data_IF_042680940412
#
_entry.id   IF_042680940412
#
_cell.length_a   1.000
_cell.length_b   1.000
_cell.length_c   1.000
_cell.angle_alpha   90.00
_cell.angle_beta   90.00
_cell.angle_gamma   90.00
#
_symmetry.space_group_name_H-M   'P 1'
#
loop_
_entity.id
_entity.type
_entity.pdbx_description
1 polymer ?
#
# COMPACT_ATOMS: atom_id res chain seq x y z
N UNK A 1 1.76 49.68 66.18
CA UNK A 1 2.63 48.59 64.75
C UNK A 1 3.44 47.74 65.15
N UNK A 2 2.50 46.11 65.30
CA UNK A 2 3.25 45.14 64.67
C UNK A 2 2.32 44.22 64.81
N UNK A 3 2.68 43.15 63.67
CA UNK A 3 1.69 42.68 62.55
C UNK A 3 1.99 40.59 63.51
N UNK A 4 0.84 40.51 63.51
CA UNK A 4 0.59 38.87 64.25
C UNK A 4 0.04 38.24 62.85
N UNK A 5 1.05 37.32 62.00
CA UNK A 5 0.68 36.08 61.28
C UNK A 5 -0.60 34.94 61.80
N UNK A 6 -1.36 34.73 61.36
CA UNK A 6 -2.37 33.96 62.13
C UNK A 6 -1.88 32.38 61.13
N UNK A 7 -0.84 31.69 62.29
CA UNK A 7 -0.94 30.19 61.35
C UNK A 7 -1.91 29.49 61.04
N UNK A 8 -2.42 29.37 59.83
CA UNK A 8 -3.43 28.35 59.04
C UNK A 8 -2.80 26.95 59.47
N UNK A 9 -3.31 26.51 61.04
CA UNK A 9 -3.11 24.73 61.77
C UNK A 9 -4.06 24.17 60.68
N UNK A 10 -3.55 23.29 59.34
CA UNK A 10 -4.32 22.18 59.07
C UNK A 10 -4.95 21.42 60.09
N UNK A 11 -6.06 22.05 59.87
CA UNK A 11 -7.06 20.70 61.24
C UNK A 11 -7.58 19.37 60.55
N UNK A 12 -6.35 18.21 60.41
CA UNK A 12 -7.24 17.08 60.57
C UNK A 12 -7.53 16.58 61.07
N UNK A 13 -9.07 16.54 60.84
CA UNK A 13 -10.22 15.99 61.61
C UNK A 13 -10.14 14.47 61.87
N UNK A 14 -10.03 14.84 63.82
CA UNK A 14 -9.69 14.09 64.52
C UNK A 14 -11.28 13.09 64.53
N UNK A 15 -11.23 11.63 63.72
CA UNK A 15 -12.49 10.64 63.85
C UNK A 15 -12.86 10.37 64.84
N UNK A 16 -13.62 11.18 65.52
CA UNK A 16 -14.43 10.44 66.58
C UNK A 16 -14.62 9.09 66.53
N UNK A 17 -14.92 8.62 68.12
CA UNK A 17 -15.50 6.98 67.89
C UNK A 17 -16.92 7.03 67.77
N UNK A 18 -17.38 6.22 66.97
CA UNK A 18 -18.80 6.07 66.57
C UNK A 18 -19.35 6.75 65.88
N UNK A 19 -18.66 7.60 64.62
CA UNK A 19 -18.96 8.15 63.63
C UNK A 19 -19.24 7.14 62.33
N UNK A 20 -20.44 6.60 61.34
CA UNK A 20 -20.32 5.88 60.80
C UNK A 20 -20.29 6.55 59.45
N UNK A 21 -18.94 6.59 58.91
CA UNK A 21 -18.52 7.27 58.05
C UNK A 21 -18.15 6.63 56.61
N UNK A 22 -19.23 6.52 55.43
CA UNK A 22 -19.69 5.80 54.61
C UNK A 22 -18.45 6.41 53.62
N UNK A 23 -17.59 5.92 53.10
CA UNK A 23 -17.07 6.13 51.91
C UNK A 23 -17.37 6.29 50.62
N UNK A 24 -18.20 7.16 50.19
CA UNK A 24 -18.85 7.27 49.09
C UNK A 24 -17.79 7.52 47.85
N UNK A 25 -17.16 5.80 47.41
CA UNK A 25 -16.21 5.73 45.99
C UNK A 25 -17.05 6.04 44.99
N UNK A 26 -16.87 6.74 44.52
CA UNK A 26 -17.76 7.30 43.36
C UNK A 26 -17.65 6.11 42.31
N UNK A 27 -18.59 5.12 42.22
CA UNK A 27 -18.22 4.29 41.51
C UNK A 27 -18.07 4.35 40.25
N UNK A 28 -17.27 4.02 39.72
CA UNK A 28 -16.55 4.01 38.03
C UNK A 28 -18.36 3.44 37.29
N UNK A 29 -18.11 4.20 36.14
CA UNK A 29 -19.43 4.25 35.92
C UNK A 29 -19.01 3.28 34.41
N UNK A 30 -18.89 1.78 35.03
CA UNK A 30 -18.28 0.45 34.51
C UNK A 30 -19.44 0.55 33.35
N UNK A 31 -19.23 0.57 32.07
CA UNK A 31 -20.10 0.00 30.95
C UNK A 31 -21.06 -1.66 31.97
N UNK A 32 -22.36 -1.10 31.78
CA UNK A 32 -22.43 -2.63 31.98
C UNK A 32 -22.49 -3.52 31.38
N UNK A 33 -22.48 -5.31 31.49
CA UNK A 33 -21.96 -6.47 30.56
C UNK A 33 -22.77 -6.74 29.72
N UNK A 34 -23.90 -6.18 29.31
CA UNK A 34 -24.63 -5.99 28.30
C UNK A 34 -24.18 -5.13 27.38
N UNK A 35 -23.66 -3.70 27.94
CA UNK A 35 -22.92 -2.51 26.82
C UNK A 35 -21.76 -3.31 26.45
N UNK A 36 -20.93 -3.87 27.25
CA UNK A 36 -19.47 -4.36 27.15
C UNK A 36 -19.42 -5.50 26.10
N UNK A 37 -20.55 -6.34 25.94
CA UNK A 37 -20.69 -7.42 24.69
C UNK A 37 -21.09 -6.60 23.44
N UNK A 38 -22.07 -6.15 23.59
CA UNK A 38 -22.55 -5.36 22.18
C UNK A 38 -20.92 -4.32 21.90
N UNK A 39 -20.55 -3.78 22.42
CA UNK A 39 -18.89 -3.36 22.08
C UNK A 39 -18.15 -4.27 21.09
N UNK A 40 -17.57 -5.16 22.13
CA UNK A 40 -16.78 -6.41 21.80
C UNK A 40 -17.55 -7.26 20.55
N UNK A 41 -18.49 -7.09 20.09
CA UNK A 41 -19.27 -7.87 18.79
C UNK A 41 -19.28 -6.89 17.41
N UNK A 42 -19.05 -5.17 17.69
CA UNK A 42 -19.72 -4.07 17.26
C UNK A 42 -18.11 -4.21 16.73
N UNK A 43 -16.93 -4.34 17.66
CA UNK A 43 -15.39 -4.53 17.07
C UNK A 43 -15.08 -5.51 15.73
N UNK A 44 -15.38 -6.94 16.54
CA UNK A 44 -15.48 -7.71 16.29
C UNK A 44 -15.98 -7.56 14.30
N UNK A 45 -16.84 -7.17 14.54
CA UNK A 45 -17.58 -7.19 12.96
C UNK A 45 -17.14 -5.64 12.21
N UNK A 46 -16.96 -4.82 13.06
CA UNK A 46 -15.46 -3.49 12.09
C UNK A 46 -14.21 -4.49 11.81
N UNK A 47 -13.44 -4.88 12.45
CA UNK A 47 -12.42 -5.97 11.82
C UNK A 47 -12.63 -6.54 10.59
N UNK A 48 -13.81 -7.10 10.84
CA UNK A 48 -14.08 -8.43 9.30
C UNK A 48 -14.39 -7.39 8.19
N UNK A 49 -15.04 -6.29 8.29
CA UNK A 49 -15.33 -5.18 7.48
C UNK A 49 -13.94 -4.31 7.00
N UNK A 50 -12.92 -4.24 7.90
CA UNK A 50 -11.86 -3.62 7.66
C UNK A 50 -11.03 -4.90 6.63
N UNK A 51 -11.06 -6.09 6.98
CA UNK A 51 -10.49 -7.17 6.04
C UNK A 51 -11.20 -7.49 4.93
N UNK A 52 -12.13 -7.22 4.71
CA UNK A 52 -13.18 -7.13 3.24
C UNK A 52 -12.45 -6.36 2.47
N UNK A 53 -12.54 -4.61 3.23
CA UNK A 53 -12.24 -3.63 2.24
C UNK A 53 -10.66 -3.86 1.83
N UNK A 54 -9.90 -4.10 2.58
CA UNK A 54 -8.38 -4.95 2.23
C UNK A 54 -8.45 -5.65 1.09
N UNK A 55 -9.55 -6.88 1.39
CA UNK A 55 -9.30 -7.83 0.50
C UNK A 55 -10.01 -7.47 -1.23
N UNK A 56 -10.62 -6.68 -1.16
CA UNK A 56 -11.46 -5.47 -2.14
C UNK A 56 -10.31 -4.78 -2.94
N UNK A 57 -9.73 -4.46 -2.32
CA UNK A 57 -8.36 -3.11 -2.94
C UNK A 57 -7.56 -4.10 -3.16
N UNK A 58 -6.77 -5.25 -2.71
CA UNK A 58 -5.67 -6.11 -3.38
C UNK A 58 -7.06 -6.37 -4.79
N UNK A 59 -7.64 -7.24 -4.71
CA UNK A 59 -7.97 -7.70 -6.14
C UNK A 59 -7.84 -6.38 -7.29
N UNK A 60 -8.41 -5.20 -6.66
CA UNK A 60 -8.09 -4.33 -8.07
C UNK A 60 -6.85 -3.93 -7.98
N UNK A 61 -6.02 -4.10 -7.06
CA UNK A 61 -4.39 -3.87 -7.68
C UNK A 61 -4.05 -4.87 -7.99
N UNK A 62 -4.48 -6.01 -7.59
CA UNK A 62 -3.71 -7.21 -8.11
C UNK A 62 -4.12 -7.16 -10.04
N UNK A 63 -5.32 -6.93 -10.59
CA UNK A 63 -5.95 -6.45 -11.93
C UNK A 63 -4.71 -5.50 -12.66
N UNK A 64 -4.94 -4.26 -11.92
CA UNK A 64 -3.70 -2.91 -12.44
C UNK A 64 -2.55 -3.60 -12.53
N UNK A 65 -1.74 -4.47 -11.43
CA UNK A 65 -0.68 -4.83 -11.68
C UNK A 65 -0.56 -6.21 -12.83
N UNK A 66 -1.11 -7.00 -13.07
CA UNK A 66 -1.12 -7.95 -13.99
C UNK A 66 -0.97 -7.07 -15.46
N UNK A 67 -2.04 -6.12 -15.57
CA UNK A 67 -2.33 -5.31 -16.93
C UNK A 67 -1.18 -4.63 -17.48
N UNK A 68 -0.65 -4.14 -16.38
CA UNK A 68 0.49 -3.23 -16.79
C UNK A 68 2.13 -4.20 -16.52
N UNK A 69 1.61 -5.14 -16.15
CA UNK A 69 2.93 -6.67 -16.50
C UNK A 69 2.98 -7.18 -17.75
N UNK A 70 1.25 -7.17 -18.16
CA UNK A 70 1.05 -7.53 -19.55
C UNK A 70 1.74 -6.35 -20.63
N UNK A 71 1.87 -5.20 -20.55
CA UNK A 71 2.20 -4.13 -21.03
C UNK A 71 3.58 -4.05 -21.26
N UNK A 72 3.97 -4.25 -20.01
CA UNK A 72 5.56 -4.01 -19.95
C UNK A 72 6.27 -5.26 -21.10
N UNK A 73 5.10 -6.61 -20.67
CA UNK A 73 5.94 -7.84 -22.01
C UNK A 73 5.96 -7.60 -23.08
N UNK A 74 4.49 -6.72 -23.65
CA UNK A 74 4.14 -6.69 -25.10
C UNK A 74 5.12 -5.54 -25.48
N UNK A 75 5.60 -4.84 -24.70
CA UNK A 75 6.64 -3.33 -24.81
C UNK A 75 7.93 -4.16 -25.18
N UNK A 76 8.62 -4.97 -24.34
CA UNK A 76 9.64 -5.60 -24.25
C UNK A 76 10.07 -6.28 -25.29
N UNK A 77 9.29 -7.22 -26.10
CA UNK A 77 8.74 -7.60 -26.84
C UNK A 77 9.08 -7.07 -28.42
N UNK A 78 8.45 -5.67 -28.43
CA UNK A 78 8.55 -4.84 -29.25
C UNK A 78 9.54 -4.13 -29.62
N UNK A 79 10.12 -3.98 -28.52
CA UNK A 79 11.65 -3.25 -28.52
C UNK A 79 13.04 -4.15 -29.07
N UNK A 80 12.49 -5.80 -28.52
CA UNK A 80 13.33 -6.48 -29.19
C UNK A 80 13.28 -6.62 -30.63
N UNK A 81 12.01 -7.00 -30.68
CA UNK A 81 11.79 -7.10 -32.60
C UNK A 81 12.27 -5.84 -33.29
N UNK A 82 12.03 -4.34 -32.65
CA UNK A 82 12.41 -3.44 -33.76
C UNK A 82 14.20 -3.25 -33.57
N UNK A 83 14.51 -3.71 -32.21
CA UNK A 83 16.28 -3.87 -32.52
C UNK A 83 16.71 -4.75 -33.52
N UNK A 84 16.42 -6.31 -33.50
CA UNK A 84 16.61 -6.74 -34.72
C UNK A 84 16.35 -6.60 -35.70
N UNK A 85 15.04 -5.92 -35.88
CA UNK A 85 15.10 -4.97 -37.35
C UNK A 85 16.05 -4.20 -37.78
N UNK A 86 16.60 -3.05 -36.65
CA UNK A 86 17.37 -2.38 -36.94
C UNK A 86 18.64 -2.61 -37.27
N UNK A 87 19.22 -3.88 -36.36
CA UNK A 87 20.36 -4.93 -36.62
C UNK A 87 20.48 -5.29 -38.19
N UNK A 88 19.31 -5.78 -38.80
CA UNK A 88 18.86 -6.26 -40.21
C UNK A 88 19.00 -5.18 -41.53
N UNK A 89 18.65 -4.16 -40.86
CA UNK A 89 19.05 -3.10 -41.40
C UNK A 89 20.52 -2.60 -41.73
N UNK A 90 21.08 -2.51 -40.49
CA UNK A 90 22.28 -2.15 -40.35
C UNK A 90 23.17 -3.67 -41.32
N UNK A 91 23.13 -4.41 -41.23
CA UNK A 91 23.94 -5.70 -42.35
C UNK A 91 23.31 -5.92 -43.25
N UNK A 92 22.49 -4.81 -43.79
CA UNK A 92 21.96 -5.46 -45.25
C UNK A 92 22.49 -3.66 -45.87
N UNK A 93 22.88 -2.87 -44.88
CA UNK A 93 23.28 -1.67 -45.24
C UNK A 93 24.88 -1.70 -45.32
N UNK A 94 25.20 -2.85 -44.73
CA UNK A 94 26.69 -3.27 -44.91
C UNK A 94 27.14 -4.08 -45.72
N UNK A 95 26.18 -4.68 -46.10
CA UNK A 95 26.73 -5.97 -47.59
C UNK A 95 26.52 -5.13 -48.67
N UNK A 96 25.58 -3.67 -48.73
CA UNK A 96 25.32 -3.31 -49.70
C UNK A 96 26.55 -2.59 -50.09
N UNK A 97 26.92 -1.58 -48.84
CA UNK A 97 28.35 -0.95 -49.20
C UNK A 97 29.80 -1.87 -49.50
N UNK A 98 29.30 -2.75 -49.17
CA UNK A 98 30.64 -3.72 -49.28
C UNK A 98 31.44 -3.82 -50.72
N UNK A 99 32.67 -4.09 -50.56
CA UNK A 99 33.43 -3.87 -51.96
C UNK A 99 33.16 -5.17 -53.02
N UNK A 100 32.71 -6.40 -52.02
CA UNK A 100 32.19 -7.35 -53.02
C UNK A 100 30.98 -7.16 -53.52
N UNK A 101 30.02 -6.54 -53.02
CA UNK A 101 28.95 -6.09 -53.38
C UNK A 101 28.84 -5.42 -54.58
N UNK A 102 29.69 -4.33 -54.63
CA UNK A 102 30.10 -3.53 -55.38
C UNK A 102 30.79 -3.38 -56.95
N UNK A 103 31.34 -4.92 -56.85
CA UNK A 103 32.11 -5.32 -57.68
C UNK A 103 31.00 -6.76 -58.39
N UNK A 104 29.62 -7.13 -57.66
CA UNK A 104 28.72 -7.70 -58.56
C UNK A 104 28.08 -6.84 -59.34
N UNK A 105 28.23 -7.28 -60.77
CA UNK A 105 26.96 -7.73 -61.69
C UNK A 105 25.73 -7.57 -61.51
N UNK A 106 24.83 -6.85 -62.16
CA UNK A 106 23.16 -6.95 -61.93
C UNK A 106 22.98 -8.50 -62.81
N UNK A 107 22.84 -9.65 -61.85
CA UNK A 107 21.98 -10.64 -63.26
C UNK A 107 20.60 -10.36 -62.98
N UNK A 108 19.99 -10.22 -64.43
CA UNK A 108 18.67 -10.51 -64.75
C UNK A 108 18.19 -11.28 -64.36
N UNK A 109 17.13 -11.55 -63.86
CA UNK A 109 16.18 -12.73 -63.65
C UNK A 109 15.89 -13.63 -64.77
N UNK A 110 16.47 -14.55 -65.51
CA UNK A 110 16.45 -15.18 -66.83
C UNK A 110 15.11 -16.11 -66.43
N UNK A 111 13.94 -16.06 -66.49
CA UNK A 111 13.08 -17.51 -66.37
C UNK A 111 11.83 -17.17 -65.53
N UNK A 112 10.81 -16.33 -66.03
CA UNK A 112 9.23 -16.78 -65.28
C UNK A 112 9.09 -18.47 -66.06
N UNK A 113 9.36 -19.42 -64.82
CA UNK A 113 8.64 -20.72 -65.44
C UNK A 113 7.42 -20.29 -64.91
N UNK A 114 6.64 -20.75 -66.10
CA UNK A 114 4.98 -21.06 -66.66
C UNK A 114 4.89 -22.34 -65.40
#
# INVERSE_FOLDING_TARGET
MTYSNSIAVNRRPHVRRNQNSVAYTAAAKSLGPVSNSIILLALLCLIGLLYLTQVTKTNSYGYTINSLQEQQSVLRDQKTDLEISAARWQSLDRVSNSSVAKTMVPATPIGTLQ
#
